data_IF_666102966377
#
_entry.id   IF_666102966377
#
_cell.length_a   1.000
_cell.length_b   1.000
_cell.length_c   1.000
_cell.angle_alpha   90.00
_cell.angle_beta   90.00
_cell.angle_gamma   90.00
#
_symmetry.space_group_name_H-M   'P 1'
#
loop_
_entity.id
_entity.type
_entity.pdbx_description
1 polymer ?
#
# COMPACT_ATOMS: atom_id res chain seq x y z
N UNK A 1 5.80 9.53 -1.86
CA UNK A 1 4.92 8.33 -2.53
C UNK A 1 5.99 7.05 -2.94
N UNK A 2 6.90 7.23 -2.79
CA UNK A 2 8.27 6.49 -2.97
C UNK A 2 8.05 5.51 -1.27
N UNK A 3 8.14 6.32 -0.25
CA UNK A 3 7.45 5.08 0.89
C UNK A 3 6.56 4.43 0.62
N UNK A 4 5.58 4.28 -0.30
CA UNK A 4 3.99 3.63 -0.19
C UNK A 4 4.88 2.38 -0.97
N UNK A 5 5.79 2.27 -1.88
CA UNK A 5 6.29 1.26 -2.57
C UNK A 5 7.17 0.68 -1.63
N UNK A 6 8.13 1.15 -0.84
CA UNK A 6 8.89 0.96 -0.31
C UNK A 6 8.36 -0.18 1.02
N UNK A 7 7.31 0.46 1.26
CA UNK A 7 6.53 0.03 2.59
C UNK A 7 6.05 -1.33 2.01
N UNK A 8 5.36 -1.24 0.64
CA UNK A 8 4.60 -2.56 0.48
C UNK A 8 6.25 -3.67 0.80
N UNK A 9 6.97 -3.16 -0.08
CA UNK A 9 8.59 -4.37 -0.34
C UNK A 9 8.84 -5.01 1.54
N UNK A 10 9.22 -3.80 2.39
CA UNK A 10 9.45 -4.01 3.23
C UNK A 10 8.13 -5.11 4.35
N UNK A 11 6.88 -5.01 3.89
CA UNK A 11 5.96 -5.32 4.42
C UNK A 11 4.93 -6.60 4.09
N UNK A 12 6.13 -7.11 2.69
CA UNK A 12 5.69 -8.00 2.21
C UNK A 12 5.98 -9.76 2.85
N UNK A 13 7.38 -9.23 3.52
CA UNK A 13 7.76 -10.40 3.87
C UNK A 13 7.55 -12.18 3.82
N UNK A 14 7.52 -12.51 2.44
CA UNK A 14 7.14 -13.53 1.31
C UNK A 14 5.75 -13.65 1.55
N UNK A 15 4.87 -13.40 1.58
CA UNK A 15 3.41 -13.37 1.67
C UNK A 15 3.21 -12.78 0.19
N UNK A 16 2.17 -13.07 -0.30
CA UNK A 16 1.49 -12.76 -1.45
C UNK A 16 0.70 -11.26 -1.64
N UNK A 17 0.61 -10.95 -0.52
CA UNK A 17 -0.09 -9.27 -0.37
C UNK A 17 0.25 -8.51 0.89
N UNK A 18 0.32 -7.45 0.63
CA UNK A 18 0.60 -6.28 1.99
C UNK A 18 -0.91 -5.71 2.10
N UNK A 19 -1.73 -6.16 3.75
CA UNK A 19 -2.80 -5.04 4.16
C UNK A 19 -2.66 -3.54 4.06
N UNK A 20 -3.24 -2.74 3.56
CA UNK A 20 -3.43 -1.29 3.56
C UNK A 20 -3.49 -0.93 5.60
N UNK A 21 -3.93 -1.95 6.15
CA UNK A 21 -3.67 -1.64 7.72
C UNK A 21 -2.57 -1.73 8.34
N UNK A 22 -1.69 -2.66 7.65
CA UNK A 22 -0.36 -2.77 8.30
C UNK A 22 0.31 -1.83 7.53
N UNK A 23 0.20 -0.75 6.16
CA UNK A 23 0.64 -0.17 5.93
C UNK A 23 0.84 1.42 6.61
N UNK A 24 -0.95 1.52 7.29
CA UNK A 24 -1.02 2.75 7.79
C UNK A 24 -0.24 3.01 9.11
N UNK A 25 -0.11 2.01 9.52
CA UNK A 25 0.83 1.09 10.91
C UNK A 25 1.70 1.99 11.00
N UNK A 26 2.63 1.05 9.54
CA UNK A 26 4.04 1.70 9.43
C UNK A 26 4.22 2.89 8.66
N UNK A 27 3.96 3.19 8.45
CA UNK A 27 4.02 4.77 8.00
C UNK A 27 3.04 5.64 8.78
N UNK A 28 2.71 5.77 9.67
CA UNK A 28 2.31 6.33 10.68
C UNK A 28 1.06 7.25 9.75
N UNK A 29 0.32 6.65 8.89
CA UNK A 29 -0.61 7.41 8.16
C UNK A 29 -2.19 6.77 8.42
N UNK A 30 -3.01 7.68 8.12
CA UNK A 30 -4.44 7.02 8.33
C UNK A 30 -4.99 6.49 6.94
N UNK A 31 -5.45 5.29 7.35
CA UNK A 31 -5.98 4.84 6.08
C UNK A 31 -6.29 4.99 4.67
N UNK A 32 -7.28 6.35 4.76
CA UNK A 32 -7.77 6.55 3.70
C UNK A 32 -6.67 7.50 2.80
N UNK A 33 -5.18 7.88 3.19
CA UNK A 33 -4.29 8.71 2.71
C UNK A 33 -3.39 7.22 2.15
N UNK A 34 -3.76 6.27 2.62
CA UNK A 34 -2.90 4.75 1.94
C UNK A 34 -3.57 4.58 0.63
N UNK A 35 -5.15 4.33 0.75
CA UNK A 35 -5.67 4.20 -0.04
C UNK A 35 -5.41 5.03 -1.28
N UNK A 36 -5.43 6.45 -1.37
CA UNK A 36 -5.39 7.62 -2.06
C UNK A 36 -4.22 6.97 -2.72
N UNK A 37 -2.88 6.95 -2.21
CA UNK A 37 -2.02 6.87 -2.35
C UNK A 37 -1.47 5.51 -3.76
N UNK A 38 -2.43 4.48 -2.87
CA UNK A 38 -2.64 2.86 -3.63
C UNK A 38 -3.15 3.51 -4.77
N UNK A 39 -4.50 4.36 -5.26
CA UNK A 39 -5.04 4.45 -6.25
C UNK A 39 -3.74 5.58 -7.01
N UNK A 40 -3.00 6.34 -7.07
CA UNK A 40 -2.61 6.91 -7.81
C UNK A 40 -1.90 6.02 -8.48
N UNK A 41 -0.47 5.41 -7.78
CA UNK A 41 0.32 4.28 -8.17
C UNK A 41 -0.28 3.13 -8.96
N UNK A 42 -1.64 3.20 -9.04
CA UNK A 42 -2.39 1.81 -9.17
C UNK A 42 -2.32 2.21 -10.62
N UNK A 43 -2.88 3.66 -11.06
CA UNK A 43 -3.23 4.78 -12.17
C UNK A 43 -1.64 4.30 -13.24
N UNK A 44 -0.73 4.56 -12.59
CA UNK A 44 0.60 4.87 -12.82
C UNK A 44 1.12 3.18 -13.14
N UNK A 45 0.17 1.95 -13.05
CA UNK A 45 1.18 0.62 -13.18
C UNK A 45 1.66 -0.10 -12.11
N UNK A 46 1.80 1.10 -10.85
CA UNK A 46 3.41 0.40 -10.11
C UNK A 46 2.50 -0.34 -8.86
N UNK A 47 1.64 -0.47 -8.71
CA UNK A 47 0.56 -1.65 -7.74
C UNK A 47 -0.67 -2.02 -8.34
N UNK A 48 -0.77 -2.93 -7.55
CA UNK A 48 -1.98 -4.00 -7.63
C UNK A 48 -2.53 -3.53 -6.70
N UNK A 49 -3.86 -2.55 -6.70
CA UNK A 49 -4.47 -2.36 -5.60
C UNK A 49 -6.24 -3.66 -5.63
N UNK A 50 -6.31 -4.20 -4.97
CA UNK A 50 -7.60 -5.07 -5.02
C UNK A 50 -8.67 -4.55 -3.79
N UNK A 51 -9.52 -4.38 -3.97
CA UNK A 51 -10.54 -3.54 -2.88
C UNK A 51 -10.99 -5.30 -2.58
N UNK A 52 -11.15 -5.32 -1.26
CA UNK A 52 -11.84 -6.62 -0.62
C UNK A 52 -13.37 -6.24 -0.55
N UNK A 53 -14.35 -7.15 -1.27
CA UNK A 53 -15.31 -7.24 -1.03
C UNK A 53 -15.74 -7.54 0.22
#
# INVERSE_FOLDING_TARGET
>A
MEDYLESIIMLRGGKEAVRVSQMSKALGVKMPSVTSALGKLSQQGLVEHKRYG
#
